data_IF_173175204560
#
_entry.id   IF_173175204560
#
_cell.length_a   1.000
_cell.length_b   1.000
_cell.length_c   1.000
_cell.angle_alpha   90.00
_cell.angle_beta   90.00
_cell.angle_gamma   90.00
#
_symmetry.space_group_name_H-M   'P 1'
#
loop_
_entity.id
_entity.type
_entity.pdbx_description
1 polymer ?
#
# COMPACT_ATOMS: atom_id res chain seq x y z
N UNK A 1 -16.75 -19.21 2.31
CA UNK A 1 -17.87 -19.50 3.93
C UNK A 1 -16.82 -18.34 4.08
N UNK A 2 -16.77 -17.35 4.34
CA UNK A 2 -16.72 -15.87 4.98
C UNK A 2 -17.75 -14.74 5.03
N UNK A 3 -18.97 -15.43 4.83
CA UNK A 3 -20.35 -14.47 4.96
C UNK A 3 -21.16 -14.19 6.19
N UNK A 4 -20.03 -14.15 7.30
CA UNK A 4 -20.62 -14.42 8.85
C UNK A 4 -19.50 -13.94 9.88
N UNK A 5 -18.79 -12.66 9.58
CA UNK A 5 -18.84 -11.68 10.50
C UNK A 5 -18.94 -11.02 10.76
N UNK A 6 -19.69 -9.84 9.77
CA UNK A 6 -20.81 -8.88 10.02
C UNK A 6 -21.88 -9.11 9.35
N UNK A 7 -22.71 -9.49 10.76
CA UNK A 7 -24.19 -10.03 10.09
C UNK A 7 -25.34 -8.79 10.31
N UNK A 8 -25.30 -7.73 10.38
CA UNK A 8 -25.43 -5.90 10.15
C UNK A 8 -24.43 -5.18 9.09
N UNK A 9 -25.32 -4.57 8.17
CA UNK A 9 -24.80 -3.26 7.73
C UNK A 9 -24.17 -2.60 8.42
N UNK A 10 -22.68 -2.46 8.37
CA UNK A 10 -22.22 -1.06 9.06
C UNK A 10 -22.85 -0.17 9.95
N UNK A 11 -23.41 -0.23 11.18
CA UNK A 11 -23.73 0.29 12.16
C UNK A 11 -22.35 1.56 12.92
N UNK A 12 -21.41 1.24 12.52
CA UNK A 12 -20.42 2.50 12.84
C UNK A 12 -19.68 3.39 11.67
N UNK A 13 -20.17 4.96 12.04
CA UNK A 13 -19.53 5.58 11.05
C UNK A 13 -18.15 6.11 11.56
N UNK A 14 -17.19 5.60 11.09
CA UNK A 14 -15.73 5.97 10.89
C UNK A 14 -15.77 7.22 10.73
N UNK A 15 -15.16 8.24 11.46
CA UNK A 15 -14.58 9.08 11.23
C UNK A 15 -13.00 9.44 11.38
N UNK A 16 -12.77 9.88 10.30
CA UNK A 16 -11.05 10.27 9.96
C UNK A 16 -10.35 11.46 9.82
N UNK A 17 -9.55 11.94 9.88
CA UNK A 17 -8.65 13.65 9.76
C UNK A 17 -8.32 13.65 10.94
N UNK A 18 -7.36 14.69 11.18
CA UNK A 18 -7.22 15.41 11.89
C UNK A 18 -7.23 16.97 11.80
N UNK A 19 -7.00 17.77 12.60
CA UNK A 19 -6.78 19.49 12.38
C UNK A 19 -5.76 19.64 10.78
N UNK A 20 -5.18 18.53 10.31
CA UNK A 20 -4.22 18.66 9.32
C UNK A 20 -4.55 18.48 7.85
N UNK A 21 -4.60 18.67 6.95
CA UNK A 21 -5.14 18.99 5.74
C UNK A 21 -4.49 17.51 5.02
N UNK A 22 -3.24 17.08 5.24
CA UNK A 22 -2.34 16.45 5.14
C UNK A 22 -3.12 14.70 5.57
N UNK A 23 -3.74 14.88 6.46
CA UNK A 23 -4.14 13.73 7.24
C UNK A 23 -5.82 12.99 6.87
N UNK A 24 -6.28 14.23 6.13
CA UNK A 24 -7.71 14.18 5.57
C UNK A 24 -7.21 13.41 3.99
N UNK A 25 -5.80 13.64 3.28
CA UNK A 25 -5.21 13.22 2.11
C UNK A 25 -5.06 11.45 2.55
N UNK A 26 -4.23 11.17 3.50
CA UNK A 26 -3.74 10.08 3.94
C UNK A 26 -5.09 9.24 4.38
N UNK A 27 -6.10 9.37 5.05
CA UNK A 27 -7.00 9.26 5.26
C UNK A 27 -7.91 8.48 3.91
N UNK A 28 -8.21 9.40 2.97
CA UNK A 28 -8.88 8.86 1.60
C UNK A 28 -7.74 7.65 1.15
N UNK A 29 -6.19 7.84 1.09
CA UNK A 29 -5.76 6.87 0.87
C UNK A 29 -5.80 5.59 1.12
N UNK A 30 -5.75 5.83 2.59
CA UNK A 30 -6.25 4.29 3.30
C UNK A 30 -7.37 3.62 3.12
N UNK A 31 -8.58 4.32 2.99
CA UNK A 31 -9.53 3.81 2.24
C UNK A 31 -9.99 2.91 0.87
N UNK A 32 -9.09 4.20 -0.18
CA UNK A 32 -8.79 3.52 -1.41
C UNK A 32 -7.85 2.30 -1.58
N UNK A 33 -6.54 2.13 -0.71
CA UNK A 33 -6.22 0.85 -0.11
C UNK A 33 -6.46 -0.31 0.19
N UNK A 34 -7.59 0.48 1.15
CA UNK A 34 -8.28 -1.05 2.20
C UNK A 34 -9.34 -1.59 1.85
N UNK A 35 -10.23 -0.56 0.96
CA UNK A 35 -11.51 -1.07 1.00
C UNK A 35 -11.90 -1.44 -0.67
N UNK A 36 -12.19 -3.12 -0.61
CA UNK A 36 -12.40 -3.62 -2.49
C UNK A 36 -13.04 -2.72 -3.09
N UNK A 37 -14.47 -2.43 -2.77
CA UNK A 37 -15.53 -1.34 -3.67
C UNK A 37 -15.78 -0.51 -2.64
N UNK A 38 -15.73 0.61 -3.62
CA UNK A 38 -16.66 2.27 -2.90
C UNK A 38 -18.13 2.10 -3.65
N UNK A 39 -18.77 2.06 -3.06
CA UNK A 39 -20.23 2.22 -3.55
C UNK A 39 -20.47 3.28 -3.76
N UNK A 40 -20.37 4.79 -3.51
CA UNK A 40 -20.56 6.17 -3.01
C UNK A 40 -19.75 6.75 -2.60
N UNK A 41 -19.41 7.87 -3.20
CA UNK A 41 -18.63 9.04 -2.39
C UNK A 41 -19.11 10.44 -3.13
N UNK A 42 -19.16 11.39 -1.70
CA UNK A 42 -19.87 12.63 -1.64
C UNK A 42 -18.87 13.67 -1.26
N UNK A 43 -19.15 14.53 -2.01
CA UNK A 43 -18.31 15.66 -1.18
C UNK A 43 -19.71 16.14 -0.89
N UNK A 44 -19.26 16.59 0.68
CA UNK A 44 -20.09 17.50 1.42
C UNK A 44 -19.51 18.85 1.84
N UNK A 45 -20.39 20.08 1.35
CA UNK A 45 -20.06 21.50 1.11
C UNK A 45 -21.10 22.21 1.80
N UNK A 46 -20.28 23.45 2.64
CA UNK A 46 -20.68 24.58 3.59
C UNK A 46 -20.20 25.40 3.40
N UNK A 47 -20.74 26.82 2.57
CA UNK A 47 -19.97 28.20 3.02
C UNK A 47 -18.37 27.79 2.65
N UNK A 48 -17.83 26.64 1.12
CA UNK A 48 -16.71 26.83 0.63
C UNK A 48 -15.67 25.84 1.84
N UNK A 49 -16.30 25.06 2.92
CA UNK A 49 -16.01 24.01 3.57
C UNK A 49 -16.05 22.83 3.21
N UNK A 50 -15.58 21.73 3.04
CA UNK A 50 -15.41 20.39 2.34
C UNK A 50 -15.14 19.54 3.17
N UNK A 51 -16.07 18.42 2.94
CA UNK A 51 -15.85 17.21 3.71
C UNK A 51 -16.11 16.33 2.82
N UNK A 52 -15.58 14.78 3.13
CA UNK A 52 -16.22 13.56 2.43
C UNK A 52 -16.78 12.73 3.52
N UNK A 53 -18.19 11.92 2.47
CA UNK A 53 -18.84 10.69 2.85
C UNK A 53 -18.36 9.71 2.05
N UNK A 54 -17.81 8.35 2.49
CA UNK A 54 -17.36 7.26 1.27
C UNK A 54 -18.30 6.27 1.92
N UNK A 55 -19.29 5.44 1.53
CA UNK A 55 -19.85 4.51 1.36
C UNK A 55 -19.10 3.12 0.92
N UNK A 56 -18.75 2.55 1.50
CA UNK A 56 -18.46 0.87 1.20
C UNK A 56 -19.40 -0.49 1.55
N UNK A 57 -19.06 -1.47 0.74
CA UNK A 57 -19.81 -2.51 1.23
C UNK A 57 -20.19 -2.80 2.75
N UNK A 58 -19.21 -2.74 3.53
CA UNK A 58 -18.78 -2.52 4.92
C UNK A 58 -18.86 -2.08 5.89
N UNK A 59 -18.34 -0.45 5.29
CA UNK A 59 -18.18 0.11 6.14
C UNK A 59 -18.73 1.71 5.52
N UNK A 60 -18.82 3.13 6.42
CA UNK A 60 -19.48 4.23 6.10
C UNK A 60 -18.63 4.43 6.84
N UNK A 61 -17.31 6.06 6.04
CA UNK A 61 -16.26 6.60 6.46
C UNK A 61 -17.06 8.32 6.27
N UNK A 62 -16.56 8.91 7.38
CA UNK A 62 -16.49 10.58 7.13
C UNK A 62 -15.24 11.06 7.61
N UNK A 63 -14.84 11.70 6.47
CA UNK A 63 -13.64 12.72 6.23
C UNK A 63 -13.82 13.97 6.98
N UNK A 64 -13.18 14.63 7.97
CA UNK A 64 -13.99 15.88 8.67
C UNK A 64 -13.81 17.10 7.23
N UNK A 65 -14.12 18.04 7.87
CA UNK A 65 -14.36 19.43 7.16
C UNK A 65 -12.92 20.14 7.22
N UNK A 66 -11.96 19.71 6.29
CA UNK A 66 -10.17 19.73 6.65
C UNK A 66 -10.09 20.17 5.31
N UNK A 67 -11.21 20.09 4.12
CA UNK A 67 -10.96 20.92 2.54
C UNK A 67 -11.58 22.52 2.56
N UNK A 68 -10.97 23.59 1.91
CA UNK A 68 -11.69 24.49 1.46
C UNK A 68 -11.97 24.76 0.09
N UNK A 69 -12.53 25.88 -0.41
CA UNK A 69 -12.71 26.47 -1.54
C UNK A 69 -12.94 27.89 -1.71
N UNK A 70 -12.59 28.73 -2.79
CA UNK A 70 -13.01 30.13 -2.73
C UNK A 70 -11.49 30.86 -2.43
N UNK A 71 -10.16 30.34 -1.95
CA UNK A 71 -8.88 30.92 -1.77
C UNK A 71 -8.10 30.10 -1.93
N UNK A 72 -6.42 31.04 -2.22
CA UNK A 72 -6.04 30.02 -2.65
C UNK A 72 -4.92 29.49 -1.16
N UNK A 73 -4.81 28.31 -0.71
CA UNK A 73 -4.46 27.95 0.73
C UNK A 73 -4.82 25.88 0.70
N UNK A 74 -3.88 25.49 1.38
CA UNK A 74 -3.59 24.57 2.06
C UNK A 74 -4.87 23.72 1.98
N UNK A 75 -5.76 23.74 2.15
CA UNK A 75 -7.08 23.18 1.96
C UNK A 75 -7.77 23.00 1.11
N UNK A 76 -7.55 24.51 0.29
CA UNK A 76 -8.16 24.30 -1.53
C UNK A 76 -7.29 23.21 -2.01
N UNK A 77 -5.26 23.40 -2.30
CA UNK A 77 -4.85 22.23 -2.85
C UNK A 77 -5.07 20.98 -2.03
N UNK A 78 -5.27 20.81 -0.66
CA UNK A 78 -5.99 19.51 -0.45
C UNK A 78 -7.17 18.71 -1.56
N UNK A 79 -7.80 19.42 -1.26
CA UNK A 79 -9.66 19.10 -1.85
C UNK A 79 -8.70 18.89 -3.05
N UNK A 80 -8.58 19.59 -4.44
CA UNK A 80 -7.86 19.49 -5.46
C UNK A 80 -7.18 17.92 -5.46
N UNK A 81 -6.25 17.52 -4.57
CA UNK A 81 -5.72 16.60 -4.70
C UNK A 81 -6.46 15.78 -4.32
N UNK A 82 -7.73 15.52 -3.47
CA UNK A 82 -8.29 14.32 -2.95
C UNK A 82 -9.49 14.22 -4.17
N UNK A 83 -9.37 15.00 -5.03
CA UNK A 83 -10.83 14.83 -5.56
C UNK A 83 -9.41 13.62 -7.12
N UNK A 84 -8.67 14.17 -7.49
CA UNK A 84 -8.01 13.70 -8.34
C UNK A 84 -7.43 11.88 -7.87
N UNK A 85 -7.41 11.70 -6.52
CA UNK A 85 -6.91 10.49 -6.02
C UNK A 85 -8.50 9.60 -6.34
N UNK A 86 -9.59 9.88 -5.70
CA UNK A 86 -10.65 9.74 -6.34
C UNK A 86 -10.82 9.35 -7.62
N UNK A 87 -10.71 10.44 -8.50
CA UNK A 87 -10.90 10.01 -9.94
C UNK A 87 -9.99 9.46 -10.54
N UNK A 88 -8.78 9.42 -9.99
CA UNK A 88 -8.01 8.03 -10.24
C UNK A 88 -7.98 6.98 -10.31
N UNK A 89 -8.84 6.52 -8.88
CA UNK A 89 -9.45 5.46 -8.96
C UNK A 89 -11.10 5.15 -9.81
N UNK A 90 -11.17 5.63 -10.23
CA UNK A 90 -12.27 5.26 -10.90
C UNK A 90 -13.54 5.75 -10.29
N UNK A 91 -13.34 6.63 -8.98
CA UNK A 91 -14.48 6.42 -8.55
C UNK A 91 -15.57 7.80 -9.15
N UNK A 92 -16.72 7.68 -9.15
CA UNK A 92 -17.19 9.06 -8.88
C UNK A 92 -17.94 9.49 -8.19
N UNK A 93 -17.01 11.10 -8.02
CA UNK A 93 -17.80 11.88 -7.03
C UNK A 93 -18.95 12.62 -7.38
N UNK A 94 -20.10 12.93 -6.05
CA UNK A 94 -20.99 13.97 -6.27
C UNK A 94 -21.24 15.19 -4.57
N UNK A 95 -21.24 15.83 -5.39
CA UNK A 95 -21.37 17.12 -4.54
C UNK A 95 -22.70 17.48 -4.00
N UNK A 96 -22.68 17.55 -2.56
CA UNK A 96 -24.22 18.00 -2.04
C UNK A 96 -24.00 19.30 -1.24
N UNK A 97 -24.75 19.66 -1.04
CA UNK A 97 -25.16 21.32 0.07
C UNK A 97 -25.46 20.42 1.06
N UNK A 98 -24.55 20.42 2.37
CA UNK A 98 -25.09 20.55 3.81
C UNK A 98 -25.64 21.61 4.75
N UNK A 99 -26.40 21.42 5.66
CA UNK A 99 -26.33 22.92 6.62
C UNK A 99 -25.54 22.65 7.45
N UNK A 100 -25.23 23.86 8.09
CA UNK A 100 -24.26 23.91 8.76
C UNK A 100 -24.45 23.53 9.98
N UNK A 101 -25.52 23.15 10.89
CA UNK A 101 -25.80 22.08 11.66
C UNK A 101 -24.93 20.81 11.40
N UNK A 102 -25.19 20.26 10.26
CA UNK A 102 -24.53 18.80 9.78
C UNK A 102 -23.25 18.69 9.92
N UNK A 103 -22.85 19.45 9.02
CA UNK A 103 -21.16 20.39 9.39
C UNK A 103 -20.57 20.19 10.56
N UNK A 104 -21.47 20.78 11.75
CA UNK A 104 -20.84 21.03 13.49
C UNK A 104 -20.94 19.49 13.67
N UNK A 105 -22.18 18.70 13.40
CA UNK A 105 -22.22 16.68 13.66
C UNK A 105 -20.59 16.10 12.93
N UNK A 106 -20.98 16.88 12.04
CA UNK A 106 -20.02 15.86 11.14
C UNK A 106 -18.58 15.91 11.97
N UNK A 107 -18.30 17.09 12.12
CA UNK A 107 -16.94 17.75 12.73
C UNK A 107 -16.74 17.23 14.31
N UNK A 108 -17.82 16.94 14.78
CA UNK A 108 -17.49 16.20 16.35
C UNK A 108 -17.87 14.92 16.49
N UNK A 109 -18.42 14.09 14.62
CA UNK A 109 -18.42 12.80 14.97
C UNK A 109 -19.90 12.31 15.54
N UNK A 110 -20.67 13.16 15.20
CA UNK A 110 -22.15 13.27 15.85
C UNK A 110 -22.96 12.58 14.28
N UNK A 111 -22.77 12.57 13.93
CA UNK A 111 -23.72 12.01 12.93
C UNK A 111 -24.23 10.58 12.96
N UNK A 112 -25.88 10.08 13.02
CA UNK A 112 -26.49 9.32 13.53
C UNK A 112 -26.81 8.67 11.51
N UNK A 113 -27.10 7.39 11.67
CA UNK A 113 -27.39 6.48 10.04
C UNK A 113 -28.74 7.40 9.52
N UNK A 114 -29.07 8.17 10.15
CA UNK A 114 -30.78 8.64 9.49
C UNK A 114 -30.34 9.74 9.10
N UNK A 115 -29.13 10.89 9.24
CA UNK A 115 -28.41 11.77 8.73
C UNK A 115 -27.65 11.52 7.73
N UNK A 116 -26.87 10.04 7.91
CA UNK A 116 -25.96 9.94 6.45
C UNK A 116 -26.87 9.25 5.71
N UNK A 117 -28.31 8.84 5.23
CA UNK A 117 -29.23 8.24 4.75
C UNK A 117 -29.74 9.64 3.79
N UNK A 118 -30.06 10.35 4.82
CA UNK A 118 -30.21 11.93 4.36
C UNK A 118 -29.90 12.44 3.46
N UNK A 119 -28.04 12.33 3.72
CA UNK A 119 -27.23 12.82 2.96
C UNK A 119 -27.11 12.13 1.75
N UNK A 120 -27.37 10.95 1.86
CA UNK A 120 -27.13 9.93 0.80
C UNK A 120 -28.31 10.56 -0.69
N UNK A 121 -29.78 10.55 0.09
CA UNK A 121 -30.38 10.76 -0.92
C UNK A 121 -30.58 12.09 -0.95
N UNK A 122 -29.78 13.35 -0.80
CA UNK A 122 -29.74 14.47 -0.91
C UNK A 122 -29.45 15.04 -2.74
N UNK A 123 -30.86 16.14 -3.27
CA UNK A 123 -30.22 16.54 -4.09
C UNK A 123 -28.41 17.10 -4.50
N UNK A 124 -28.22 16.20 -5.60
CA UNK A 124 -26.62 16.84 -6.01
C UNK A 124 -26.40 18.40 -6.33
N UNK A 125 -25.51 18.89 -6.28
CA UNK A 125 -25.20 20.16 -7.03
C UNK A 125 -24.72 20.18 -8.17
N UNK A 126 -25.61 21.16 -8.77
CA UNK A 126 -25.45 20.75 -10.46
C UNK A 126 -25.33 22.62 -10.91
N UNK A 127 -24.12 22.99 -12.26
CA UNK A 127 -23.65 21.90 -12.83
C UNK A 127 -22.58 21.51 -11.78
N UNK A 128 -21.68 20.19 -12.36
CA UNK A 128 -20.77 19.67 -11.24
C UNK A 128 -19.94 20.34 -11.05
N UNK A 129 -19.34 21.05 -9.91
CA UNK A 129 -17.87 21.51 -9.81
C UNK A 129 -16.65 21.21 -9.31
N UNK A 130 -16.64 19.45 -9.39
CA UNK A 130 -15.57 19.23 -8.64
C UNK A 130 -14.40 19.55 -9.68
N UNK A 131 -14.48 19.33 -11.45
CA UNK A 131 -13.76 19.73 -12.16
C UNK A 131 -12.96 21.54 -12.18
N UNK A 132 -13.58 22.44 -11.36
CA UNK A 132 -13.75 23.23 -11.51
C UNK A 132 -12.03 23.46 -10.38
N UNK A 133 -12.84 22.31 -9.29
CA UNK A 133 -11.76 22.61 -7.87
C UNK A 133 -10.33 22.32 -8.25
N UNK A 134 -10.45 21.33 -8.90
CA UNK A 134 -8.79 20.50 -9.93
C UNK A 134 -8.62 21.72 -10.44
N UNK A 135 -9.63 22.53 -11.69
CA UNK A 135 -8.66 23.51 -12.57
C UNK A 135 -8.27 24.35 -11.66
N UNK A 136 -9.17 24.94 -11.03
CA UNK A 136 -8.28 26.34 -10.13
C UNK A 136 -7.12 25.97 -9.44
N UNK A 137 -6.66 24.66 -9.59
CA UNK A 137 -5.60 24.70 -8.73
C UNK A 137 -4.55 24.27 -9.16
N UNK A 138 -4.22 23.55 -10.46
CA UNK A 138 -3.83 22.63 -11.21
C UNK A 138 -3.57 23.25 -12.93
N UNK A 139 -4.45 23.91 -13.23
CA UNK A 139 -4.80 24.59 -14.15
C UNK A 139 -4.61 23.32 -15.73
N UNK A 140 -5.20 22.12 -15.36
CA UNK A 140 -5.33 20.94 -16.05
C UNK A 140 -6.20 20.22 -15.04
N UNK A 141 -6.86 19.65 -15.97
CA UNK A 141 -7.47 18.50 -15.45
C UNK A 141 -6.76 16.96 -15.69
N UNK A 142 -5.51 16.79 -15.76
CA UNK A 142 -4.56 15.73 -15.25
C UNK A 142 -4.62 14.63 -13.97
N UNK A 143 -5.51 13.80 -13.98
CA UNK A 143 -5.22 13.54 -12.35
C UNK A 143 -4.65 12.65 -12.60
N UNK A 144 -3.66 12.56 -13.43
CA UNK A 144 -1.98 11.63 -13.47
C UNK A 144 -1.15 13.02 -13.05
N UNK A 145 -1.33 13.54 -12.42
CA UNK A 145 -0.18 14.25 -11.24
C UNK A 145 0.28 13.33 -10.08
N UNK A 146 1.08 13.78 -9.98
CA UNK A 146 2.38 12.77 -9.11
C UNK A 146 1.40 12.63 -8.09
N UNK A 147 0.63 12.42 -7.32
CA UNK A 147 -0.31 12.34 -5.77
C UNK A 147 0.39 11.15 -5.20
N UNK A 148 1.08 10.31 -5.87
CA UNK A 148 1.31 8.61 -4.90
C UNK A 148 2.63 8.96 -4.01
N UNK A 149 2.64 10.11 -3.51
CA UNK A 149 3.28 10.18 -2.24
C UNK A 149 2.27 9.90 -0.94
N UNK A 150 1.35 10.24 -0.87
CA UNK A 150 0.31 10.03 -0.58
C UNK A 150 -0.34 8.57 0.30
N UNK A 151 -0.24 7.57 -0.99
CA UNK A 151 -0.06 6.14 -0.25
C UNK A 151 0.96 5.62 0.37
N UNK A 152 0.93 4.91 1.52
CA UNK A 152 1.63 4.24 2.78
C UNK A 152 2.49 3.61 1.82
N UNK A 153 3.77 3.70 2.46
CA UNK A 153 5.14 3.02 2.03
C UNK A 153 5.18 1.87 3.39
N UNK A 154 4.31 1.59 4.06
CA UNK A 154 4.48 0.37 5.18
C UNK A 154 4.95 -0.83 4.38
N UNK A 155 5.26 -1.90 5.12
CA UNK A 155 5.25 -3.08 4.64
C UNK A 155 3.83 -3.89 5.13
N UNK A 156 3.78 -4.25 3.63
CA UNK A 156 2.30 -5.47 3.63
C UNK A 156 3.03 -6.70 4.47
N UNK A 157 2.79 -6.43 5.63
CA UNK A 157 2.72 -7.82 6.51
C UNK A 157 2.70 -8.95 6.17
N UNK A 158 1.11 -9.42 5.60
CA UNK A 158 0.49 -10.57 5.51
C UNK A 158 1.59 -10.88 4.11
N UNK A 159 2.30 -10.12 3.50
CA UNK A 159 2.84 -10.97 2.45
C UNK A 159 4.39 -11.15 2.89
N UNK A 160 4.89 -11.17 3.99
CA UNK A 160 6.30 -11.35 4.61
C UNK A 160 6.16 -12.62 4.92
N UNK A 161 7.16 -13.67 4.87
CA UNK A 161 7.77 -14.52 5.14
C UNK A 161 7.87 -14.82 6.82
N UNK A 162 7.36 -15.89 7.40
CA UNK A 162 7.54 -15.89 8.65
C UNK A 162 8.22 -15.65 9.27
N UNK A 163 9.84 -16.61 8.25
CA UNK A 163 11.41 -16.82 8.76
C UNK A 163 11.55 -15.44 8.86
N UNK A 164 11.15 -14.44 8.61
CA UNK A 164 11.70 -13.02 7.94
C UNK A 164 10.93 -11.81 9.15
N UNK A 165 9.93 -12.26 9.93
CA UNK A 165 8.53 -11.30 10.30
C UNK A 165 8.97 -10.53 11.35
N UNK A 166 9.86 -10.98 12.28
CA UNK A 166 10.51 -10.83 13.39
C UNK A 166 11.66 -9.65 12.78
N UNK A 167 11.89 -8.98 11.48
CA UNK A 167 13.17 -8.08 11.05
C UNK A 167 11.75 -7.31 10.34
N UNK A 168 10.85 -7.29 9.78
CA UNK A 168 9.64 -6.65 9.32
C UNK A 168 9.26 -5.93 10.13
N UNK A 169 9.29 -6.68 11.35
CA UNK A 169 8.02 -5.96 12.61
C UNK A 169 9.67 -4.49 13.29
N UNK A 170 10.85 -4.91 12.78
CA UNK A 170 11.98 -3.74 13.37
C UNK A 170 12.37 -3.53 12.32
N UNK A 171 11.59 -3.05 10.96
CA UNK A 171 12.34 -2.56 9.82
C UNK A 171 12.06 -0.94 10.13
N UNK A 172 11.06 -0.56 11.06
CA UNK A 172 10.67 0.82 10.82
C UNK A 172 11.60 2.04 11.80
N UNK A 173 12.33 0.74 12.88
CA UNK A 173 13.86 0.86 13.82
C UNK A 173 14.73 1.25 12.74
N UNK A 174 15.48 0.09 12.53
CA UNK A 174 16.79 -0.32 11.31
C UNK A 174 16.78 -0.51 10.53
N UNK A 175 16.23 -0.22 9.35
CA UNK A 175 15.74 -0.48 7.66
C UNK A 175 16.61 -1.82 7.06
N UNK A 176 18.43 -0.97 7.88
CA UNK A 176 19.89 -1.38 6.84
C UNK A 176 20.09 -2.71 7.79
N UNK A 177 19.99 -2.70 8.76
CA UNK A 177 20.55 -3.99 9.80
C UNK A 177 19.62 -5.21 9.67
N UNK A 178 18.11 -4.91 9.28
CA UNK A 178 17.19 -5.84 9.17
C UNK A 178 17.13 -6.53 7.68
N UNK A 179 17.58 -5.74 6.36
CA UNK A 179 17.70 -6.21 5.30
C UNK A 179 19.39 -7.07 5.41
N UNK A 180 20.05 -7.10 6.10
CA UNK A 180 21.42 -7.40 6.15
C UNK A 180 21.44 -8.26 6.68
N UNK A 181 20.25 -8.65 7.66
CA UNK A 181 20.30 -9.65 8.89
C UNK A 181 19.04 -10.82 7.76
N UNK A 182 18.60 -10.06 7.25
CA UNK A 182 17.60 -11.42 6.13
C UNK A 182 18.23 -11.76 5.26
N UNK A 183 19.12 -11.06 4.14
CA UNK A 183 20.37 -11.71 3.29
C UNK A 183 20.94 -12.66 4.20
N UNK A 184 21.83 -12.27 5.38
CA UNK A 184 22.67 -13.75 6.09
C UNK A 184 21.87 -14.63 6.28
N UNK A 185 20.32 -14.58 6.85
CA UNK A 185 19.56 -15.62 7.37
C UNK A 185 19.32 -16.91 6.13
N UNK A 186 18.83 -15.94 4.99
CA UNK A 186 18.72 -16.69 3.52
C UNK A 186 19.93 -17.05 3.21
N UNK A 187 20.80 -16.73 2.97
CA UNK A 187 22.08 -17.47 3.42
C UNK A 187 22.49 -18.88 4.25
N UNK A 188 21.76 -18.84 5.16
CA UNK A 188 22.22 -19.85 5.83
C UNK A 188 21.29 -20.74 5.57
N UNK A 189 20.16 -20.75 5.71
CA UNK A 189 19.09 -21.67 4.92
C UNK A 189 19.41 -22.38 3.89
N UNK A 190 19.98 -21.53 3.03
CA UNK A 190 20.40 -22.24 1.64
C UNK A 190 21.66 -22.91 1.63
N UNK A 191 22.62 -22.65 2.37
CA UNK A 191 23.96 -23.26 2.97
C UNK A 191 23.35 -24.58 3.72
N UNK A 192 22.61 -24.64 4.88
CA UNK A 192 21.96 -25.64 5.37
C UNK A 192 21.22 -26.90 3.92
N UNK A 193 20.38 -26.63 3.40
CA UNK A 193 19.44 -27.19 2.87
C UNK A 193 20.40 -27.76 1.63
N UNK A 194 21.67 -27.25 1.02
CA UNK A 194 22.20 -27.75 0.25
C UNK A 194 23.54 -28.42 0.19
N UNK A 195 23.81 -28.39 1.89
CA UNK A 195 24.78 -29.21 2.29
C UNK A 195 25.70 -28.55 1.77
N UNK A 196 26.07 -27.70 1.19
CA UNK A 196 27.35 -26.63 0.91
C UNK A 196 27.88 -25.71 1.88
N UNK A 197 28.52 -26.19 2.87
CA UNK A 197 29.18 -26.02 4.30
C UNK A 197 29.78 -24.95 4.46
N UNK A 198 30.99 -25.29 2.60
CA UNK A 198 31.92 -24.46 2.57
C UNK A 198 31.94 -23.08 1.85
N UNK A 199 30.51 -22.59 0.74
CA UNK A 199 30.01 -21.97 0.31
C UNK A 199 29.18 -20.47 0.64
N UNK A 200 29.94 -19.76 0.39
CA UNK A 200 29.17 -18.28 0.53
C UNK A 200 28.83 -17.15 -0.80
N UNK A 201 28.42 -16.64 -0.33
CA UNK A 201 27.76 -15.54 -0.95
C UNK A 201 27.28 -15.81 -2.25
N UNK A 202 27.56 -15.17 -3.40
CA UNK A 202 27.24 -15.16 -4.47
C UNK A 202 27.33 -16.76 -5.27
N UNK A 203 28.51 -17.32 -4.88
CA UNK A 203 28.94 -18.51 -5.52
C UNK A 203 28.30 -19.98 -4.67
N UNK A 204 27.79 -19.74 -3.49
CA UNK A 204 26.75 -20.31 -2.95
C UNK A 204 25.32 -20.29 -3.83
N UNK A 205 24.69 -19.68 -4.06
CA UNK A 205 23.38 -19.29 -4.86
C UNK A 205 23.81 -19.73 -5.84
N UNK A 206 24.58 -19.56 -6.83
CA UNK A 206 25.06 -19.65 -8.22
C UNK A 206 25.17 -21.54 -8.38
N UNK A 207 26.00 -22.37 -7.32
CA UNK A 207 25.77 -23.94 -6.99
C UNK A 207 24.71 -24.51 -6.50
N UNK A 208 23.95 -23.60 -6.03
CA UNK A 208 22.70 -24.01 -4.83
C UNK A 208 21.59 -24.31 -5.91
N UNK A 209 21.19 -23.43 -6.28
CA UNK A 209 19.86 -22.97 -7.00
C UNK A 209 20.22 -22.60 -8.94
N UNK A 210 21.38 -22.39 -9.08
CA UNK A 210 21.14 -21.78 -10.66
C UNK A 210 22.04 -22.80 -11.64
N UNK A 211 22.63 -23.82 -10.94
CA UNK A 211 23.33 -24.59 -11.91
C UNK A 211 22.59 -26.04 -12.50
N UNK A 212 22.77 -26.30 -13.48
CA UNK A 212 22.56 -27.20 -14.01
C UNK A 212 22.04 -28.64 -13.00
N UNK A 213 23.09 -29.15 -11.90
CA UNK A 213 23.07 -29.95 -11.13
C UNK A 213 22.95 -29.58 -9.88
N UNK A 214 22.41 -28.16 -9.75
CA UNK A 214 22.27 -27.58 -8.29
C UNK A 214 21.26 -28.93 -7.23
N UNK A 215 21.83 -28.77 -6.29
CA UNK A 215 21.09 -29.42 -5.53
C UNK A 215 19.54 -29.15 -4.85
N UNK A 216 19.43 -27.57 -5.19
CA UNK A 216 17.93 -27.22 -5.17
C UNK A 216 17.35 -27.13 -6.52
N UNK A 217 16.08 -27.24 -6.71
CA UNK A 217 15.65 -27.43 -8.08
C UNK A 217 13.93 -26.74 -7.84
N UNK A 218 13.38 -26.20 -9.10
CA UNK A 218 11.49 -26.52 -8.69
C UNK A 218 10.84 -26.97 -9.11
N UNK A 219 9.95 -27.72 -8.87
CA UNK A 219 9.17 -28.34 -10.22
C UNK A 219 8.39 -27.34 -11.20
N UNK A 220 9.41 -27.28 -12.23
CA UNK A 220 8.98 -26.03 -13.18
C UNK A 220 9.20 -26.99 -14.11
N UNK A 221 8.29 -26.34 -15.43
CA UNK A 221 7.48 -27.13 -16.77
C UNK A 221 8.53 -27.23 -17.47
N UNK A 222 10.07 -26.16 -17.06
CA UNK A 222 11.42 -26.02 -17.92
C UNK A 222 12.86 -25.87 -17.39
N UNK A 223 14.11 -26.53 -17.59
CA UNK A 223 15.42 -26.07 -17.22
C UNK A 223 15.43 -24.71 -17.29
N UNK A 224 15.05 -23.90 -18.16
CA UNK A 224 15.19 -22.88 -18.09
C UNK A 224 14.36 -21.72 -17.00
N UNK A 225 13.53 -21.90 -17.32
CA UNK A 225 12.47 -21.28 -15.73
C UNK A 225 12.93 -21.44 -14.29
N UNK A 226 13.96 -22.54 -14.30
CA UNK A 226 14.81 -23.38 -12.74
C UNK A 226 15.91 -22.34 -12.92
N UNK A 227 16.00 -22.59 -13.91
CA UNK A 227 17.90 -21.60 -14.02
C UNK A 227 18.02 -19.98 -14.07
N UNK A 228 16.62 -19.04 -14.30
CA UNK A 228 15.81 -18.11 -14.34
C UNK A 228 15.91 -17.71 -12.88
N UNK A 229 14.87 -18.78 -11.99
CA UNK A 229 14.43 -18.45 -10.73
C UNK A 229 16.06 -18.36 -10.13
N UNK A 230 17.16 -19.14 -10.11
CA UNK A 230 18.61 -19.40 -9.54
C UNK A 230 18.73 -17.79 -9.58
N UNK A 231 19.06 -17.73 -10.96
CA UNK A 231 19.78 -16.73 -10.88
C UNK A 231 18.80 -15.13 -10.14
N UNK A 232 17.68 -15.27 -10.24
CA UNK A 232 17.35 -13.72 -9.30
C UNK A 232 17.93 -13.80 -8.10
N UNK A 233 18.55 -14.93 -7.06
CA UNK A 233 19.08 -15.24 -6.05
C UNK A 233 20.52 -14.66 -6.00
N UNK A 234 21.35 -14.97 -7.35
CA UNK A 234 22.41 -14.46 -7.24
C UNK A 234 22.61 -12.90 -7.36
N UNK A 235 21.63 -12.72 -8.47
CA UNK A 235 21.85 -10.67 -9.51
C UNK A 235 21.33 -10.29 -8.25
N UNK A 236 20.10 -10.49 -7.16
CA UNK A 236 19.43 -9.68 -6.44
C UNK A 236 20.52 -9.44 -4.96
N UNK A 237 21.20 -10.77 -4.58
CA UNK A 237 22.38 -10.19 -3.70
C UNK A 237 23.19 -9.30 -4.03
N UNK A 238 24.38 -10.12 -5.23
CA UNK A 238 25.01 -9.04 -5.74
C UNK A 238 24.66 -7.57 -5.80
N UNK A 239 23.47 -7.12 -6.76
CA UNK A 239 23.26 -5.77 -6.49
C UNK A 239 22.87 -5.26 -5.19
N UNK A 240 22.40 -5.54 -4.36
CA UNK A 240 21.70 -5.25 -2.87
C UNK A 240 22.64 -5.71 -1.69
N UNK A 241 22.99 -6.97 -1.17
CA UNK A 241 24.02 -7.11 -0.56
C UNK A 241 25.43 -6.44 -0.37
N UNK A 242 25.92 -6.66 -1.57
CA UNK A 242 27.50 -5.91 -1.82
C UNK A 242 27.35 -4.58 -2.02
N UNK A 243 26.44 -4.29 -2.32
CA UNK A 243 26.62 -2.50 -2.22
C UNK A 243 26.44 -1.96 -1.03
N UNK A 244 25.47 -2.72 0.06
CA UNK A 244 25.45 -2.52 1.73
C UNK A 244 26.60 -2.52 2.71
N UNK A 245 27.23 -4.15 2.01
CA UNK A 245 28.69 -4.27 2.36
C UNK A 245 29.78 -2.79 2.71
N UNK A 246 29.47 -2.15 1.64
CA UNK A 246 30.77 -1.04 0.97
C UNK A 246 30.53 0.18 1.34
N UNK A 247 29.21 0.56 1.34
CA UNK A 247 28.82 1.86 1.52
C UNK A 247 27.54 1.70 2.87
N UNK A 248 28.01 2.80 3.57
CA UNK A 248 26.43 3.18 4.48
C UNK A 248 25.40 3.75 3.52
N UNK A 249 24.56 3.03 3.46
CA UNK A 249 23.52 3.08 2.43
C UNK A 249 22.38 4.65 2.96
N UNK A 250 22.61 5.63 3.00
CA UNK A 250 22.00 6.48 3.39
C UNK A 250 20.31 6.77 1.99
N UNK A 251 19.90 5.92 2.04
CA UNK A 251 18.38 5.66 1.08
C UNK A 251 17.16 5.97 1.40
N UNK A 252 16.26 6.50 0.69
CA UNK A 252 14.98 7.20 0.69
C UNK A 252 14.35 5.80 1.62
N UNK A 253 13.44 5.96 3.01
CA UNK A 253 12.88 4.48 3.11
C UNK A 253 12.19 3.87 2.30
N UNK A 254 11.30 4.71 0.89
CA UNK A 254 10.90 4.04 -0.09
C UNK A 254 11.70 2.92 -0.79
N UNK A 255 13.25 2.98 -1.14
CA UNK A 255 13.86 2.64 -1.52
C UNK A 255 14.09 1.58 -0.70
N UNK A 256 14.54 1.19 0.54
CA UNK A 256 14.49 0.53 1.86
C UNK A 256 13.26 -0.92 2.07
N UNK A 257 11.99 -0.07 1.41
CA UNK A 257 11.02 -1.18 2.11
C UNK A 257 10.98 -1.82 0.49
N UNK A 258 11.26 -1.49 -0.59
CA UNK A 258 11.24 -2.44 -1.89
C UNK A 258 12.61 -3.27 -1.78
N UNK A 259 13.74 -2.67 -1.16
CA UNK A 259 14.86 -3.84 -0.84
C UNK A 259 14.49 -5.12 -0.06
N UNK A 260 13.89 -4.89 1.02
CA UNK A 260 13.21 -5.33 1.99
C UNK A 260 12.19 -6.61 1.34
N UNK A 261 10.92 -6.01 0.59
CA UNK A 261 10.09 -6.91 -0.32
C UNK A 261 10.94 -7.77 -1.84
N UNK A 262 12.12 -7.10 -1.78
CA UNK A 262 12.98 -8.41 -2.92
C UNK A 262 13.72 -9.49 -2.24
N UNK A 263 14.37 -9.13 -1.11
CA UNK A 263 14.37 -10.22 -0.10
C UNK A 263 13.61 -11.05 0.22
N UNK A 264 12.60 -10.56 0.83
CA UNK A 264 11.33 -11.61 1.45
C UNK A 264 10.84 -12.69 0.14
N UNK A 265 10.78 -11.58 -1.37
CA UNK A 265 10.61 -12.47 -3.04
C UNK A 265 11.53 -14.15 -2.56
N UNK A 266 12.78 -13.98 -2.15
CA UNK A 266 14.03 -15.07 -2.50
C UNK A 266 13.38 -15.95 -1.26
N UNK A 267 12.61 -15.44 -0.15
CA UNK A 267 12.56 -16.33 1.07
C UNK A 267 10.98 -17.32 0.32
N UNK A 268 10.71 -16.89 -0.26
CA UNK A 268 8.86 -17.03 -0.72
C UNK A 268 9.69 -18.41 -1.71
N UNK A 269 10.48 -17.83 -3.00
CA UNK A 269 11.09 -18.88 -3.91
C UNK A 269 11.96 -20.05 -3.17
N UNK A 270 12.40 -19.83 -2.10
CA UNK A 270 13.45 -20.72 -1.71
C UNK A 270 12.79 -21.83 -0.51
N UNK A 271 11.50 -21.45 -0.61
CA UNK A 271 10.30 -21.93 0.30
C UNK A 271 9.41 -23.00 -0.58
N UNK A 272 9.17 -22.57 -1.79
CA UNK A 272 9.21 -23.48 -2.89
C UNK A 272 10.00 -24.27 -3.68
N UNK A 273 11.70 -24.24 -3.70
CA UNK A 273 12.75 -25.14 -4.14
C UNK A 273 12.50 -26.67 -3.30
N UNK A 274 13.19 -27.30 -4.08
CA UNK A 274 12.87 -28.88 -3.66
C UNK A 274 14.17 -29.34 -3.85
N UNK A 275 14.37 -30.28 -2.69
CA UNK A 275 15.53 -31.14 -2.82
C UNK A 275 15.60 -32.05 -4.50
N UNK A 276 16.17 -31.80 -5.37
CA UNK A 276 17.11 -32.69 -6.43
C UNK A 276 17.22 -34.29 -6.14
N UNK A 277 16.18 -34.94 -5.90
CA UNK A 277 16.68 -36.12 -5.72
C UNK A 277 17.42 -36.80 -7.20
N UNK A 278 18.43 -37.22 -6.57
CA UNK A 278 19.39 -38.33 -7.09
C UNK A 278 18.82 -39.28 -8.13
N UNK A 279 18.77 -39.11 -9.58
CA UNK A 279 18.53 -40.48 -10.04
C UNK A 279 19.23 -40.69 -10.30
N UNK A 280 19.50 -41.96 -9.55
CA UNK A 280 20.05 -43.00 -9.67
C UNK A 280 20.03 -43.56 -11.12
N UNK A 281 21.47 -43.33 -11.91
CA UNK A 281 21.35 -43.66 -13.05
C UNK A 281 21.99 -45.52 -12.36
#
# INVERSE_FOLDING_TARGET
>A
MFSYFFNNSSEEIQYLGTPYTQDYLKAITFILQTQPYIEKALLLSNNGFHAFLIISEQNTYVIRSGFSSGYFGEGTKGLASALQLLLKHHIEIEEVNISSKLMKKLNKALLSSTDVENISNSRYVRPIQIYEYIYAIYENLDYQKNNNHYYSNELPYHLIDSRIFDLALKFKEDPNSAIMSAFTRLEDIVRKRSGLNHLHSTELFKIALSEKDSPLTWNSISIGETQAKGRLFVNIYQAFRNARAHKEADLPYSKLTREFLLVNELFLLESEAIERKEITK
#
